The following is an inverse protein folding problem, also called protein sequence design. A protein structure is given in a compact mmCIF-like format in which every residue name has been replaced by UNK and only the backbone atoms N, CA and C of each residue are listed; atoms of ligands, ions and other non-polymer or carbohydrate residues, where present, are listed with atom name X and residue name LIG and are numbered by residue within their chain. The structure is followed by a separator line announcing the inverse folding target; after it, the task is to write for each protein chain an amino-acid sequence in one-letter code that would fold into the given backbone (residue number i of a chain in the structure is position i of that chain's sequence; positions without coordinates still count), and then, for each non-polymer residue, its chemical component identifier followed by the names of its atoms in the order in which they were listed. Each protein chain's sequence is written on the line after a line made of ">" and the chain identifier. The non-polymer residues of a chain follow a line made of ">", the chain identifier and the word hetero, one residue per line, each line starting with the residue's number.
data_IF_336414016968
#
_entry.id   IF_336414016968
#
_cell.length_a   1.000
_cell.length_b   1.000
_cell.length_c   1.000
_cell.angle_alpha   90.00
_cell.angle_beta   90.00
_cell.angle_gamma   90.00
#
_symmetry.space_group_name_H-M   'P 1'
#
loop_
_entity.id
_entity.type
_entity.pdbx_description
1 polymer ?
#
# COMPACT_ATOMS: atom_id res chain seq x y z
N UNK A 1 11.73 0.66 5.05
CA UNK A 1 12.77 1.63 4.91
C UNK A 1 13.61 1.57 3.77
N UNK A 2 14.73 0.23 4.47
CA UNK A 2 15.89 0.04 3.78
C UNK A 2 15.84 -0.19 2.16
N UNK A 3 14.75 -0.92 1.93
CA UNK A 3 14.51 -1.83 0.27
C UNK A 3 14.07 -0.64 -0.45
N UNK A 4 13.19 0.52 -0.66
CA UNK A 4 13.10 1.61 -0.85
C UNK A 4 14.15 2.58 -1.17
N UNK A 5 15.42 2.28 -0.87
CA UNK A 5 16.64 2.95 -1.36
C UNK A 5 17.72 2.17 -2.52
N UNK A 6 17.25 1.22 -3.35
CA UNK A 6 18.09 0.21 -4.31
C UNK A 6 17.10 0.41 -5.73
N UNK A 7 16.38 0.99 -5.29
CA UNK A 7 15.36 0.90 -7.11
C UNK A 7 14.85 2.41 -7.50
N UNK A 8 15.56 3.12 -6.95
CA UNK A 8 15.45 4.89 -7.17
C UNK A 8 17.11 5.76 -7.45
N UNK A 9 17.42 5.96 -8.31
CA UNK A 9 18.79 6.97 -8.40
C UNK A 9 18.18 8.39 -7.67
N UNK A 10 19.33 8.72 -7.00
CA UNK A 10 19.36 9.76 -6.63
C UNK A 10 19.60 10.72 -7.38
N UNK A 11 18.37 11.76 -7.71
CA UNK A 11 18.54 12.81 -8.68
C UNK A 11 19.90 13.68 -8.93
N UNK A 12 19.68 13.47 -10.54
CA UNK A 12 20.54 14.17 -11.27
C UNK A 12 19.56 14.31 -12.39
N UNK A 13 18.95 15.30 -12.88
CA UNK A 13 18.09 15.93 -13.96
C UNK A 13 18.54 15.78 -15.20
N UNK A 14 19.50 15.83 -15.55
CA UNK A 14 19.93 14.93 -16.95
C UNK A 14 20.56 13.51 -17.44
N UNK A 15 21.12 12.58 -15.92
CA UNK A 15 21.10 11.24 -16.54
C UNK A 15 20.02 10.61 -15.82
N UNK A 16 19.11 10.65 -16.64
CA UNK A 16 18.02 9.99 -15.75
C UNK A 16 17.62 8.79 -16.79
N UNK A 17 18.21 6.99 -16.06
CA UNK A 17 18.03 6.12 -16.72
C UNK A 17 16.43 5.85 -17.01
N UNK A 18 15.66 5.79 -18.29
CA UNK A 18 14.40 5.93 -18.09
C UNK A 18 14.26 4.44 -19.65
N UNK A 19 14.13 3.00 -18.74
CA UNK A 19 14.05 1.99 -18.96
C UNK A 19 12.08 2.05 -19.62
N UNK A 20 12.14 1.94 -21.12
CA UNK A 20 10.88 1.74 -22.03
C UNK A 20 10.43 0.13 -21.90
N UNK A 21 8.76 0.35 -21.52
CA UNK A 21 7.97 -0.98 -21.36
C UNK A 21 8.36 -1.71 -22.56
N UNK A 22 8.86 -2.17 -23.21
CA UNK A 22 8.78 -2.40 -25.08
C UNK A 22 7.84 -3.80 -24.34
N UNK A 23 7.82 -4.77 -24.05
CA UNK A 23 7.34 -6.15 -23.79
C UNK A 23 5.40 -5.28 -23.29
N UNK A 24 5.37 -4.78 -22.58
CA UNK A 24 3.98 -4.20 -22.24
C UNK A 24 3.04 -3.42 -23.25
N UNK A 25 4.14 -2.47 -23.88
CA UNK A 25 3.97 -1.87 -25.72
C UNK A 25 3.44 -3.15 -26.72
N UNK A 26 4.12 -4.32 -26.67
CA UNK A 26 4.03 -5.25 -27.82
C UNK A 26 2.34 -5.77 -27.12
N UNK A 27 2.76 -6.29 -25.74
CA UNK A 27 1.12 -6.78 -26.12
C UNK A 27 0.01 -5.62 -26.25
N UNK A 28 -0.06 -4.57 -26.02
CA UNK A 28 -0.92 -3.57 -26.63
C UNK A 28 -1.04 -3.32 -27.78
N UNK A 29 -0.08 -3.70 -28.27
CA UNK A 29 -0.04 -3.57 -30.00
C UNK A 29 -0.37 -5.12 -30.57
N UNK A 30 -0.45 -6.10 -30.00
CA UNK A 30 -1.28 -7.26 -29.70
C UNK A 30 -2.66 -7.43 -29.55
N UNK A 31 -3.08 -6.23 -29.19
CA UNK A 31 -4.47 -5.90 -28.50
C UNK A 31 -5.15 -4.47 -29.21
N UNK A 32 -4.43 -4.43 -30.51
CA UNK A 32 -4.98 -3.55 -31.27
C UNK A 32 -4.54 -2.17 -30.90
N UNK A 33 -3.56 -1.88 -30.35
CA UNK A 33 -3.42 -0.63 -30.68
C UNK A 33 -2.27 0.17 -31.48
N UNK A 34 -2.48 0.39 -32.56
CA UNK A 34 -1.78 0.85 -33.44
C UNK A 34 -0.75 2.23 -33.35
N UNK A 35 -1.00 2.61 -32.24
CA UNK A 35 0.45 3.68 -31.76
C UNK A 35 1.26 3.66 -31.19
N UNK A 36 2.03 2.29 -31.26
CA UNK A 36 3.07 1.55 -31.30
C UNK A 36 3.95 1.18 -32.42
N UNK A 37 3.84 1.15 -33.50
CA UNK A 37 4.15 0.95 -35.01
C UNK A 37 4.70 -0.53 -34.79
N UNK A 38 4.05 -1.07 -33.85
CA UNK A 38 4.17 -3.00 -34.17
C UNK A 38 3.15 -3.31 -35.17
N UNK A 39 4.05 -3.67 -35.76
CA UNK A 39 2.78 -4.84 -37.21
C UNK A 39 3.19 -6.45 -36.03
N UNK A 40 2.12 -6.46 -35.39
CA UNK A 40 1.20 -7.98 -34.83
C UNK A 40 0.11 -8.09 -35.14
N UNK A 41 -0.10 -9.74 -35.72
CA UNK A 41 -1.43 -9.98 -36.15
C UNK A 41 -2.87 -9.93 -34.57
N UNK A 42 -3.32 -9.33 -34.89
CA UNK A 42 -4.68 -9.27 -33.68
C UNK A 42 -4.89 -11.02 -33.52
N UNK A 43 -5.28 -11.17 -32.14
CA UNK A 43 -5.46 -12.56 -31.64
C UNK A 43 -6.93 -12.92 -31.94
N UNK A 44 -7.68 -11.77 -31.77
CA UNK A 44 -8.84 -12.11 -32.16
C UNK A 44 -9.77 -11.27 -33.14
N UNK A 45 -10.86 -11.90 -34.66
CA UNK A 45 -10.77 -11.40 -35.32
C UNK A 45 -12.41 -11.20 -35.05
N UNK A 46 -13.21 -11.45 -33.99
CA UNK A 46 -14.78 -11.97 -34.07
C UNK A 46 -15.34 -11.63 -33.15
N UNK A 47 -14.76 -10.07 -32.43
CA UNK A 47 -15.53 -9.40 -31.10
C UNK A 47 -15.64 -7.43 -31.62
N UNK A 48 -16.31 -6.77 -31.27
CA UNK A 48 -15.91 -5.33 -31.91
C UNK A 48 -15.32 -4.79 -30.77
N UNK A 49 -13.81 -4.79 -30.96
CA UNK A 49 -12.90 -4.23 -29.76
C UNK A 49 -12.84 -2.70 -30.78
N UNK A 50 -13.68 -2.06 -30.83
CA UNK A 50 -13.59 -0.66 -31.53
C UNK A 50 -13.59 0.41 -30.84
N UNK A 51 -13.97 0.29 -29.21
CA UNK A 51 -13.55 0.77 -28.01
C UNK A 51 -12.08 1.18 -27.40
N UNK A 52 -11.41 0.05 -27.84
CA UNK A 52 -9.76 0.37 -27.75
C UNK A 52 -9.02 1.31 -28.10
N UNK A 53 -9.74 1.84 -28.73
CA UNK A 53 -9.28 2.75 -29.75
C UNK A 53 -9.62 4.59 -29.01
N UNK A 54 -11.00 4.66 -28.72
CA UNK A 54 -10.98 6.45 -27.96
C UNK A 54 -10.54 6.51 -26.58
N UNK A 55 -10.64 5.52 -25.96
CA UNK A 55 -9.99 5.95 -24.18
C UNK A 55 -9.24 4.86 -23.26
N UNK A 56 -8.45 3.74 -23.95
CA UNK A 56 -8.01 2.66 -23.12
C UNK A 56 -6.45 3.01 -23.00
N UNK A 57 -6.09 3.39 -21.96
CA UNK A 57 -4.99 3.79 -21.27
C UNK A 57 -3.74 3.49 -22.04
N UNK A 58 -2.88 4.03 -23.00
CA UNK A 58 -1.72 4.10 -23.43
C UNK A 58 -1.01 3.38 -22.41
N UNK A 59 -0.11 2.44 -22.51
CA UNK A 59 0.95 1.51 -22.01
C UNK A 59 1.98 2.61 -21.79
N UNK A 60 2.49 3.49 -22.22
CA UNK A 60 3.57 4.34 -22.40
C UNK A 60 3.76 4.80 -20.62
N UNK A 61 2.86 4.97 -19.86
CA UNK A 61 2.95 4.97 -18.21
C UNK A 61 3.12 4.05 -17.63
N UNK A 62 3.33 2.42 -18.41
CA UNK A 62 4.32 1.50 -17.01
C UNK A 62 5.36 1.61 -17.59
N UNK A 63 5.87 2.79 -17.01
CA UNK A 63 7.36 2.95 -17.27
C UNK A 63 7.80 1.53 -15.99
N UNK A 64 8.46 1.07 -16.20
CA UNK A 64 9.12 -0.48 -16.06
C UNK A 64 9.15 0.07 -13.96
N UNK A 65 9.69 0.81 -13.64
CA UNK A 65 10.06 1.08 -11.70
C UNK A 65 8.45 0.64 -11.32
N UNK A 66 7.53 1.26 -11.44
CA UNK A 66 6.23 0.45 -11.05
C UNK A 66 6.33 -1.08 -11.07
N UNK A 67 5.96 -1.60 -11.81
CA UNK A 67 6.09 -2.94 -12.52
C UNK A 67 6.96 -3.75 -11.73
N UNK A 68 8.46 -3.37 -11.96
CA UNK A 68 9.64 -4.13 -11.34
C UNK A 68 9.77 -3.81 -9.73
N UNK A 69 9.09 -2.84 -9.36
CA UNK A 69 9.19 -2.66 -7.63
C UNK A 69 7.74 -3.85 -6.93
N UNK A 70 6.28 -3.66 -8.10
CA UNK A 70 5.74 -4.51 -7.67
C UNK A 70 6.12 -6.01 -7.51
N UNK A 71 7.10 -6.32 -8.43
CA UNK A 71 7.43 -7.76 -8.89
C UNK A 71 7.98 -8.41 -7.49
N UNK A 72 8.90 -7.09 -6.99
CA UNK A 72 10.34 -7.14 -6.48
C UNK A 72 9.35 -7.49 -4.62
N UNK A 73 8.39 -6.75 -4.74
CA UNK A 73 7.19 -6.78 -3.29
C UNK A 73 6.73 -8.25 -3.22
N UNK A 74 5.93 -8.48 -4.10
CA UNK A 74 5.42 -9.36 -4.52
C UNK A 74 6.50 -10.93 -4.22
N UNK A 75 7.82 -10.70 -4.56
CA UNK A 75 8.82 -11.54 -4.16
C UNK A 75 9.18 -11.73 -2.76
N UNK A 76 9.16 -10.39 -2.10
CA UNK A 76 9.54 -10.99 -0.80
C UNK A 76 8.40 -11.24 0.20
N UNK A 77 7.45 -10.94 -0.28
CA UNK A 77 5.77 -11.03 0.48
C UNK A 77 5.68 -12.91 0.28
N UNK A 78 5.86 -13.12 -0.66
CA UNK A 78 5.90 -14.78 -1.17
C UNK A 78 6.90 -15.47 -0.56
N UNK A 79 8.25 -14.77 -0.29
CA UNK A 79 9.40 -15.38 0.26
C UNK A 79 9.20 -15.61 1.89
N UNK A 80 8.54 -14.91 2.12
CA UNK A 80 8.03 -14.49 3.79
C UNK A 80 7.06 -15.66 4.51
N UNK A 81 6.46 -15.52 3.72
CA UNK A 81 4.92 -16.81 3.59
C UNK A 81 5.27 -18.41 3.53
N UNK A 82 6.42 -18.45 2.45
CA UNK A 82 6.71 -19.58 2.13
C UNK A 82 7.64 -20.12 3.12
N UNK A 83 8.68 -19.05 3.43
CA UNK A 83 9.70 -19.36 4.36
C UNK A 83 9.29 -19.75 5.12
N UNK A 84 8.05 -19.10 6.38
CA UNK A 84 8.00 -19.31 7.40
C UNK A 84 6.72 -20.21 7.40
N UNK A 85 6.49 -21.12 6.55
CA UNK A 85 5.70 -22.40 6.00
C UNK A 85 6.62 -23.90 6.30
N UNK A 86 7.44 -23.66 5.19
CA UNK A 86 8.55 -24.11 5.47
C UNK A 86 9.44 -24.67 6.80
N UNK A 87 9.81 -23.27 7.44
CA UNK A 87 10.15 -23.45 8.41
C UNK A 87 9.37 -23.63 9.62
N UNK A 88 8.28 -24.21 9.59
CA UNK A 88 7.06 -24.26 10.95
C UNK A 88 7.34 -25.67 11.58
N UNK A 89 8.10 -26.91 10.86
CA UNK A 89 8.17 -28.18 11.33
C UNK A 89 9.21 -28.17 12.34
N UNK A 90 10.22 -27.12 11.76
CA UNK A 90 11.72 -26.95 12.50
C UNK A 90 12.77 -26.63 11.87
N UNK A 91 13.33 -25.79 11.91
CA UNK A 91 14.20 -24.90 11.84
C UNK A 91 16.25 -25.14 12.41
N UNK A 92 16.65 -24.91 11.54
CA UNK A 92 18.51 -25.34 12.24
C UNK A 92 18.54 -24.41 13.66
N UNK A 93 18.07 -23.39 13.86
CA UNK A 93 18.13 -22.93 15.16
C UNK A 93 17.18 -23.44 16.00
N UNK A 94 16.23 -23.86 15.54
CA UNK A 94 14.94 -24.52 16.79
C UNK A 94 14.21 -25.53 15.92
N UNK A 95 14.87 -27.04 16.23
CA UNK A 95 14.40 -28.72 15.33
C UNK A 95 13.59 -28.94 15.83
N UNK A 96 12.78 -28.31 17.44
CA UNK A 96 11.33 -28.88 18.08
C UNK A 96 10.20 -27.77 17.79
N UNK A 97 10.56 -26.91 16.94
CA UNK A 97 9.36 -26.19 16.78
C UNK A 97 7.89 -26.83 16.53
N UNK A 98 8.00 -27.82 16.27
CA UNK A 98 6.85 -28.23 16.14
C UNK A 98 6.01 -28.57 17.50
N UNK A 99 6.55 -28.82 18.05
CA UNK A 99 6.05 -29.15 19.59
C UNK A 99 5.21 -28.27 20.44
N UNK A 100 5.96 -26.61 20.00
CA UNK A 100 5.28 -25.79 20.62
C UNK A 100 3.91 -25.05 19.78
N UNK A 101 3.46 -25.34 18.74
CA UNK A 101 2.37 -25.32 17.50
C UNK A 101 2.59 -23.70 17.06
N UNK A 102 1.23 -23.24 16.70
CA UNK A 102 1.66 -22.14 15.48
C UNK A 102 2.29 -20.92 15.51
N UNK A 103 1.93 -20.98 17.17
CA UNK A 103 1.86 -19.18 17.79
C UNK A 103 2.55 -19.56 18.99
N UNK A 104 3.79 -18.93 19.10
CA UNK A 104 3.94 -18.61 20.49
C UNK A 104 5.04 -17.74 20.27
N UNK A 105 5.34 -17.17 21.67
CA UNK A 105 5.92 -15.61 21.40
C UNK A 105 7.87 -15.70 21.64
N UNK A 106 8.48 -17.05 21.66
CA UNK A 106 9.69 -17.19 21.61
C UNK A 106 10.48 -18.38 22.48
N UNK A 107 11.54 -19.27 22.00
CA UNK A 107 12.52 -19.90 22.74
C UNK A 107 13.17 -19.40 23.67
N UNK A 108 12.55 -18.46 24.38
CA UNK A 108 13.97 -17.63 24.84
C UNK A 108 15.22 -16.76 24.62
N UNK A 109 15.94 -15.97 25.11
CA UNK A 109 16.48 -15.17 24.29
C UNK A 109 18.09 -15.92 24.18
N UNK A 110 18.28 -17.16 24.21
CA UNK A 110 19.63 -18.25 24.32
C UNK A 110 19.94 -17.82 22.71
N UNK A 111 21.05 -18.88 22.97
CA UNK A 111 21.45 -19.02 20.91
C UNK A 111 21.71 -17.70 20.12
N UNK A 112 21.61 -16.26 20.77
CA UNK A 112 21.39 -15.14 20.48
C UNK A 112 20.14 -14.69 19.84
N UNK A 113 18.93 -15.06 20.85
CA UNK A 113 17.65 -14.38 20.71
C UNK A 113 16.84 -15.11 19.16
N UNK A 114 15.59 -15.67 20.04
CA UNK A 114 14.59 -16.75 19.24
C UNK A 114 13.18 -15.71 18.99
N UNK A 115 13.98 -14.26 19.09
CA UNK A 115 12.49 -13.38 18.57
C UNK A 115 11.82 -13.35 17.20
N UNK A 116 10.51 -13.57 17.34
CA UNK A 116 9.80 -13.45 16.14
C UNK A 116 9.97 -15.12 14.91
N UNK A 117 10.29 -16.00 15.78
CA UNK A 117 10.56 -17.63 15.03
C UNK A 117 9.78 -18.05 14.57
N UNK A 118 8.22 -18.11 15.26
CA UNK A 118 6.92 -19.03 15.03
C UNK A 118 6.67 -18.90 13.77
N UNK A 119 5.89 -19.71 13.28
CA UNK A 119 5.00 -19.52 12.24
C UNK A 119 3.88 -18.40 12.18
N UNK A 120 3.36 -18.10 13.17
CA UNK A 120 2.71 -17.13 13.31
C UNK A 120 3.55 -15.27 13.09
N UNK A 121 4.95 -15.88 13.59
CA UNK A 121 5.39 -13.93 13.50
C UNK A 121 5.66 -13.91 11.93
N UNK A 122 5.78 -14.44 10.97
CA UNK A 122 6.12 -14.52 9.69
C UNK A 122 4.76 -15.04 9.33
N UNK A 123 3.99 -14.89 9.65
CA UNK A 123 2.82 -14.13 9.26
C UNK A 123 2.35 -13.12 9.62
N UNK A 124 2.43 -12.65 10.74
CA UNK A 124 2.76 -11.07 11.20
C UNK A 124 3.73 -9.82 10.34
N UNK A 125 4.13 -10.54 9.79
CA UNK A 125 5.45 -9.73 9.44
C UNK A 125 5.43 -9.66 7.55
N UNK A 126 4.00 -10.62 6.97
CA UNK A 126 3.96 -10.87 5.43
C UNK A 126 2.51 -9.40 5.83
N UNK A 127 1.68 -9.38 6.33
CA UNK A 127 0.49 -8.70 5.85
C UNK A 127 1.67 -7.42 6.36
N UNK A 128 2.40 -6.60 6.76
CA UNK A 128 2.93 -5.46 6.66
C UNK A 128 3.33 -5.50 5.23
N UNK A 129 4.14 -6.44 4.43
CA UNK A 129 4.71 -5.96 3.85
C UNK A 129 3.46 -6.37 2.01
N UNK A 130 2.05 -7.28 3.05
CA UNK A 130 1.36 -7.38 1.94
C UNK A 130 0.52 -5.93 1.87
N UNK A 131 0.58 -5.40 3.03
CA UNK A 131 -0.12 -3.84 3.08
C UNK A 131 0.62 -2.79 2.51
N UNK A 132 1.81 -2.71 2.58
CA UNK A 132 3.15 -2.11 1.97
C UNK A 132 2.97 -2.36 -0.10
N UNK A 133 2.73 -3.22 -0.68
CA UNK A 133 2.42 -3.91 -1.61
C UNK A 133 1.33 -3.49 -2.06
N UNK A 134 -0.42 -3.82 -1.36
CA UNK A 134 -0.80 -3.25 -2.40
C UNK A 134 -1.19 -1.35 -2.42
N UNK A 135 -1.00 -1.11 -0.75
CA UNK A 135 -0.79 0.37 -0.99
C UNK A 135 0.14 0.93 -2.67
N UNK A 136 1.36 0.59 -2.52
CA UNK A 136 2.18 1.19 -3.77
C UNK A 136 1.08 0.97 -5.00
N UNK A 137 0.43 -0.39 -5.54
CA UNK A 137 -0.67 -0.57 -6.44
C UNK A 137 -1.41 0.45 -6.25
N UNK A 138 -2.46 1.14 -5.32
CA UNK A 138 -3.40 1.07 -5.27
C UNK A 138 -2.86 2.74 -6.10
N UNK A 139 -1.80 3.31 -5.05
CA UNK A 139 -0.96 4.21 -5.02
C UNK A 139 -0.67 4.87 -7.06
N UNK A 140 -0.44 4.11 -7.31
CA UNK A 140 -0.20 4.34 -8.47
C UNK A 140 -1.25 3.89 -9.40
N UNK A 141 -1.96 3.09 -9.52
CA UNK A 141 -3.41 3.76 -10.24
C UNK A 141 -4.38 4.40 -9.74
N UNK A 142 -4.29 5.07 -8.79
CA UNK A 142 -4.55 6.23 -8.15
C UNK A 142 -4.49 7.57 -8.76
N UNK A 143 -3.07 7.99 -8.61
CA UNK A 143 -2.47 8.89 -9.48
C UNK A 143 -2.49 8.71 -10.93
N UNK A 144 -2.31 7.96 -11.44
CA UNK A 144 -2.54 7.86 -12.94
C UNK A 144 -3.70 7.85 -13.12
N UNK A 145 -4.93 7.60 -12.63
CA UNK A 145 -6.53 8.28 -13.17
C UNK A 145 -6.63 9.53 -12.68
N UNK A 146 -5.66 9.85 -11.72
CA UNK A 146 -6.44 11.47 -11.57
C UNK A 146 -5.59 12.17 -12.63
N UNK A 147 -4.58 12.04 -13.12
CA UNK A 147 -3.88 12.74 -14.19
C UNK A 147 -4.54 12.56 -15.51
N UNK A 148 -5.49 11.67 -15.69
CA UNK A 148 -6.16 11.30 -17.01
C UNK A 148 -7.60 12.20 -16.88
N UNK A 149 -8.24 11.76 -16.04
CA UNK A 149 -9.45 12.83 -15.59
C UNK A 149 -9.29 14.10 -15.54
N UNK A 150 -8.11 14.47 -15.18
CA UNK A 150 -7.90 16.11 -15.52
C UNK A 150 -7.19 16.53 -16.55
N UNK A 151 -6.67 15.46 -17.97
CA UNK A 151 -6.19 15.77 -19.06
C UNK A 151 -4.74 16.32 -18.83
N UNK A 152 -4.37 15.96 -17.84
CA UNK A 152 -2.49 16.65 -18.00
C UNK A 152 -1.32 15.28 -17.64
N UNK A 153 -1.40 14.32 -18.57
CA UNK A 153 -0.62 13.15 -18.47
C UNK A 153 0.49 13.54 -18.17
N UNK A 154 1.13 14.54 -19.02
CA UNK A 154 2.97 14.58 -18.78
C UNK A 154 2.94 14.77 -17.62
N UNK A 155 2.19 15.54 -16.45
CA UNK A 155 2.49 15.34 -15.01
C UNK A 155 3.05 13.87 -14.66
N UNK A 156 2.51 13.02 -14.95
CA UNK A 156 2.61 11.96 -14.26
C UNK A 156 3.45 11.40 -15.07
N UNK A 157 3.62 11.62 -15.86
CA UNK A 157 4.79 10.52 -16.71
C UNK A 157 6.29 11.15 -16.94
N UNK A 158 6.55 12.31 -16.03
CA UNK A 158 7.63 12.87 -15.85
C UNK A 158 8.18 12.76 -14.19
N UNK A 159 6.86 13.15 -13.63
CA UNK A 159 7.09 13.12 -11.97
C UNK A 159 7.06 11.69 -11.25
N UNK A 160 6.55 10.50 -11.66
CA UNK A 160 6.73 9.51 -11.37
C UNK A 160 7.73 8.91 -11.38
N UNK A 161 8.79 9.31 -11.78
CA UNK A 161 10.29 8.42 -12.27
C UNK A 161 11.13 8.64 -10.48
N UNK A 162 10.45 10.04 -10.06
CA UNK A 162 11.49 9.83 -8.57
C UNK A 162 10.28 10.12 -7.59
N UNK A 163 11.03 9.79 -6.28
CA UNK A 163 10.26 9.56 -4.70
C UNK A 163 10.34 10.90 -4.68
N UNK A 164 10.94 12.05 -4.70
CA UNK A 164 9.96 13.48 -4.57
C UNK A 164 8.88 13.78 -5.18
N UNK A 165 8.59 13.52 -7.01
CA UNK A 165 7.42 13.29 -7.72
C UNK A 165 5.81 12.77 -6.76
N UNK A 166 6.18 11.42 -6.26
CA UNK A 166 5.57 10.74 -5.50
C UNK A 166 4.69 11.49 -4.15
N UNK A 167 6.05 12.03 -3.91
CA UNK A 167 5.56 13.44 -2.15
C UNK A 167 5.00 14.19 -2.75
N UNK A 168 5.41 15.72 -3.65
CA UNK A 168 5.23 16.54 -3.96
C UNK A 168 4.03 16.84 -4.85
N UNK A 169 3.99 16.12 -5.85
CA UNK A 169 2.82 16.13 -7.00
C UNK A 169 1.73 15.14 -6.94
N UNK A 170 1.78 14.45 -6.02
CA UNK A 170 0.89 13.39 -5.72
C UNK A 170 0.20 13.45 -4.21
N UNK A 171 1.14 13.08 -3.17
CA UNK A 171 0.86 13.44 -1.75
C UNK A 171 0.22 14.16 -0.95
N UNK A 172 1.19 15.59 -1.50
CA UNK A 172 1.32 16.85 -1.40
C UNK A 172 0.08 17.76 -1.56
N UNK A 173 0.05 17.69 -3.48
CA UNK A 173 -0.64 18.51 -3.55
C UNK A 173 -2.40 17.89 -3.81
N UNK A 174 -2.84 16.66 -3.69
CA UNK A 174 -4.40 16.09 -4.03
C UNK A 174 -4.37 16.32 -1.85
N UNK A 175 -3.26 16.25 -1.03
CA UNK A 175 -3.93 15.61 0.32
C UNK A 175 -4.83 17.32 0.68
N UNK A 176 -4.68 18.98 -0.11
CA UNK A 176 -5.14 20.09 0.07
C UNK A 176 -6.50 19.86 0.28
N UNK A 177 -7.61 19.54 -0.12
CA UNK A 177 -8.82 19.31 -0.34
C UNK A 177 -9.49 18.45 0.85
N UNK A 178 -8.50 17.72 1.08
CA UNK A 178 -8.69 16.71 3.11
C UNK A 178 -8.41 17.51 4.08
N UNK A 179 -7.30 18.40 4.19
CA UNK A 179 -6.96 19.12 4.85
C UNK A 179 -7.89 20.28 5.52
N UNK A 180 -8.00 20.78 4.25
CA UNK A 180 -9.33 22.06 4.42
C UNK A 180 -10.58 21.69 4.53
N UNK A 181 -11.09 20.33 4.78
CA UNK A 181 -12.21 19.91 5.13
C UNK A 181 -12.91 20.48 6.05
N UNK A 182 -11.88 20.96 7.30
CA UNK A 182 -12.05 22.05 8.51
C UNK A 182 -11.15 23.14 8.75
N UNK A 183 -11.44 24.44 8.63
CA UNK A 183 -10.90 25.48 8.85
C UNK A 183 -11.64 26.04 9.88
N UNK A 184 -10.48 26.96 10.31
CA UNK A 184 -10.85 27.64 11.63
C UNK A 184 -11.75 28.81 11.05
N UNK A 185 -11.93 29.14 9.92
CA UNK A 185 -13.39 29.61 9.32
C UNK A 185 -14.67 29.12 8.97
N UNK A 186 -14.59 27.74 8.84
CA UNK A 186 -15.83 26.74 8.97
C UNK A 186 -15.70 25.28 8.42
N UNK A 187 -16.43 24.42 8.41
CA UNK A 187 -16.32 22.97 8.53
C UNK A 187 -17.27 23.13 6.71
N UNK A 188 -17.15 22.04 5.72
CA UNK A 188 -17.66 21.32 4.99
C UNK A 188 -18.42 20.22 5.45
N UNK A 189 -19.30 19.51 4.80
CA UNK A 189 -20.55 18.63 5.11
C UNK A 189 -19.64 16.94 5.84
N UNK A 190 -18.86 17.31 5.95
CA UNK A 190 -18.25 15.55 6.56
C UNK A 190 -17.87 15.97 7.89
N UNK A 191 -18.32 16.98 8.51
CA UNK A 191 -17.93 16.87 9.89
C UNK A 191 -18.93 16.83 11.48
N UNK A 192 -20.00 16.13 10.83
CA UNK A 192 -21.41 16.49 11.97
C UNK A 192 -20.83 15.15 13.19
N UNK A 193 -19.78 14.06 13.28
CA UNK A 193 -19.76 13.41 13.98
C UNK A 193 -19.02 13.83 15.20
N UNK A 194 -18.24 14.58 15.00
CA UNK A 194 -17.35 15.31 16.31
C UNK A 194 -17.79 15.74 17.10
N UNK A 195 -18.58 16.65 16.93
CA UNK A 195 -19.55 17.70 17.99
C UNK A 195 -20.20 16.74 18.43
N UNK A 196 -20.87 15.53 18.14
CA UNK A 196 -21.54 14.99 18.85
C UNK A 196 -20.90 13.93 20.31
N UNK A 197 -19.00 13.36 19.68
CA UNK A 197 -18.11 12.64 20.78
C UNK A 197 -17.59 13.70 21.71
N UNK A 198 -17.30 15.49 21.01
CA UNK A 198 -16.82 16.28 22.25
C UNK A 198 -18.10 16.23 23.41
N UNK A 199 -19.42 16.80 22.79
CA UNK A 199 -20.49 16.64 23.73
C UNK A 199 -20.91 15.59 24.81
N UNK A 200 -20.27 14.10 24.19
CA UNK A 200 -20.41 13.31 25.14
C UNK A 200 -19.21 13.07 26.10
N UNK A 201 -18.17 13.51 25.65
CA UNK A 201 -17.22 13.79 26.87
C UNK A 201 -17.20 14.50 27.70
N UNK A 202 -17.67 15.57 27.57
CA UNK A 202 -18.29 16.38 28.61
C UNK A 202 -19.07 16.73 29.67
N UNK A 203 -20.23 14.85 29.61
CA UNK A 203 -20.93 14.42 30.25
C UNK A 203 -20.70 13.10 30.95
N UNK A 204 -19.46 13.08 31.15
CA UNK A 204 -19.72 11.88 32.03
C UNK A 204 -18.46 11.77 33.14
N UNK A 205 -18.71 12.20 34.35
CA UNK A 205 -18.47 12.49 35.47
C UNK A 205 -18.94 10.28 36.37
N UNK A 206 -17.50 9.93 36.42
CA UNK A 206 -17.75 8.97 37.18
C UNK A 206 -16.32 7.59 37.31
N UNK A 207 -15.55 8.29 38.06
CA UNK A 207 -14.17 7.15 38.05
C UNK A 207 -13.91 6.47 39.32
N UNK A 208 -14.74 6.65 40.45
CA UNK A 208 -14.36 6.21 41.52
C UNK A 208 -15.44 4.73 41.91
N UNK A 209 -16.27 4.44 41.48
CA UNK A 209 -17.44 3.77 42.05
C UNK A 209 -17.23 2.07 41.35
N UNK A 210 -16.47 1.75 40.23
CA UNK A 210 -16.12 0.41 39.69
C UNK A 210 -14.55 0.26 40.01
N UNK A 211 -14.91 -1.20 40.82
CA UNK A 211 -13.56 -1.75 40.86
C UNK A 211 -13.42 -3.09 40.13
N UNK A 212 -12.25 -3.52 39.80
CA UNK A 212 -11.72 -4.63 38.31
C UNK A 212 -12.36 -5.76 39.28
N UNK A 213 -13.26 -6.70 38.61
CA UNK A 213 -13.41 -8.31 38.53
C UNK A 213 -12.01 -8.72 38.48
N UNK A 214 -11.44 -9.00 37.53
CA UNK A 214 -10.07 -9.16 37.49
C UNK A 214 -9.08 -8.45 37.48
N UNK A 215 -8.04 -9.14 38.15
CA UNK A 215 -6.38 -8.55 38.02
C UNK A 215 -6.25 -7.71 36.46
N UNK A 216 -5.68 -5.92 36.50
CA UNK A 216 -5.37 -5.68 35.12
C UNK A 216 -3.77 -6.44 35.19
N UNK A 217 -3.52 -6.64 33.74
CA UNK A 217 -2.56 -7.63 33.38
C UNK A 217 -2.19 -7.22 32.02
N UNK A 218 -0.61 -6.93 31.82
CA UNK A 218 -0.38 -6.44 30.46
C UNK A 218 -0.19 -7.43 29.42
N UNK A 219 -1.13 -6.74 28.58
CA UNK A 219 -1.30 -7.77 26.65
C UNK A 219 0.13 -9.12 27.22
N UNK A 220 -0.14 -10.92 26.60
CA UNK A 220 0.53 -10.95 26.42
C UNK A 220 1.47 -10.69 24.99
N UNK A 221 2.35 -11.32 24.46
CA UNK A 221 3.39 -10.66 23.28
C UNK A 221 3.01 -10.90 22.24
N UNK A 222 2.59 -12.29 21.93
CA UNK A 222 1.37 -12.45 20.46
C UNK A 222 0.16 -11.55 20.56
N UNK A 223 -0.50 -11.64 21.44
CA UNK A 223 -1.80 -10.32 21.43
C UNK A 223 -1.19 -9.14 20.92
N UNK A 224 -0.35 -8.74 21.82
CA UNK A 224 0.49 -6.84 21.78
C UNK A 224 0.81 -7.33 19.92
N UNK A 225 1.46 -8.00 19.28
CA UNK A 225 1.93 -8.58 18.23
C UNK A 225 0.45 -8.12 17.23
N UNK A 226 -0.88 -8.75 17.39
CA UNK A 226 -1.82 -8.82 16.71
C UNK A 226 -2.56 -7.70 17.19
N UNK A 227 -2.68 -7.20 18.38
CA UNK A 227 -3.42 -5.92 18.47
C UNK A 227 -2.72 -4.53 17.47
N UNK A 228 -1.21 -4.47 17.60
CA UNK A 228 -1.05 -3.74 16.87
C UNK A 228 -0.65 -4.07 15.49
N UNK A 229 -0.54 -4.99 15.09
CA UNK A 229 -1.42 -5.35 13.69
C UNK A 229 -2.44 -4.92 13.38
N UNK A 230 -3.67 -5.44 13.85
CA UNK A 230 -5.26 -4.70 13.95
C UNK A 230 -5.04 -3.07 13.73
N UNK A 231 -4.62 -2.17 14.81
CA UNK A 231 -4.36 -0.75 14.46
C UNK A 231 -3.88 -0.24 13.24
N UNK A 232 -2.70 -1.58 12.96
CA UNK A 232 -1.95 -0.60 11.93
C UNK A 232 -2.77 -1.06 10.40
N UNK A 233 -3.22 -1.64 10.44
CA UNK A 233 -3.73 -2.47 9.39
C UNK A 233 -5.43 -1.24 9.18
N UNK A 234 -5.96 -1.11 10.31
CA UNK A 234 -7.05 -0.32 10.26
C UNK A 234 -6.77 1.11 9.75
N UNK A 235 -5.87 1.73 10.85
CA UNK A 235 -5.41 3.06 10.50
C UNK A 235 -4.89 2.87 8.97
N UNK A 236 -3.87 2.25 8.51
CA UNK A 236 -3.31 2.10 7.37
C UNK A 236 -4.79 2.48 6.02
N UNK A 237 -6.04 1.03 6.22
CA UNK A 237 -6.69 1.34 5.23
C UNK A 237 -7.58 2.72 5.62
N UNK A 238 -8.15 2.95 6.58
CA UNK A 238 -8.43 4.23 7.24
C UNK A 238 -8.01 5.63 6.47
N UNK A 239 -6.86 5.91 6.79
CA UNK A 239 -6.39 7.27 6.45
C UNK A 239 -5.78 7.15 4.74
N UNK A 240 -5.90 5.82 4.04
CA UNK A 240 -5.68 5.87 2.63
C UNK A 240 -7.11 5.86 2.09
N UNK A 241 -8.47 5.47 2.77
CA UNK A 241 -9.79 5.82 2.17
C UNK A 241 -10.33 7.20 2.03
N UNK A 242 -9.60 7.74 2.93
CA UNK A 242 -9.58 9.43 3.32
C UNK A 242 -9.58 9.88 2.21
N UNK A 243 -8.25 9.69 2.13
CA UNK A 243 -7.59 10.55 1.42
C UNK A 243 -7.93 10.38 -0.19
N UNK A 244 -8.18 9.03 -0.80
CA UNK A 244 -8.91 8.97 -1.94
C UNK A 244 -9.97 9.34 -2.14
N UNK A 245 -11.29 9.43 -1.26
CA UNK A 245 -12.64 9.86 -1.45
C UNK A 245 -12.61 11.19 -1.32
N UNK A 246 -11.90 12.01 -0.28
CA UNK A 246 -11.55 13.57 -0.42
C UNK A 246 -10.40 13.86 -1.30
N UNK A 247 -9.52 13.45 -2.36
CA UNK A 247 -8.80 14.29 -3.44
C UNK A 247 -9.57 13.88 -4.49
N UNK A 248 -10.26 12.95 -4.54
CA UNK A 248 -11.39 12.84 -6.00
C UNK A 248 -12.37 13.38 -5.95
N UNK A 249 -13.04 13.15 -4.60
CA UNK A 249 -14.43 13.76 -4.65
C UNK A 249 -14.27 15.19 -5.20
N UNK A 250 -13.26 16.29 -3.41
CA UNK A 250 -12.90 17.87 -3.87
C UNK A 250 -12.37 18.50 -5.58
N UNK A 251 -12.25 17.42 -6.39
CA UNK A 251 -11.52 17.46 -7.83
C UNK A 251 -13.05 17.47 -8.60
N UNK A 252 -13.58 16.71 -8.39
CA UNK A 252 -14.45 16.07 -9.57
C UNK A 252 -16.30 16.19 -9.41
N UNK A 253 -16.16 16.29 -7.92
CA UNK A 253 -17.50 15.91 -7.01
C UNK A 253 -18.35 17.22 -7.12
#
# INVERSE_FOLDING_TARGET
>A
MFIMMSCLPLVLRRSKILIEPIFAQWIQSAHGKTSYGFDITFIFNEWPGIQCGSKHMVAGSWRLFGSSCYCSRLHTTTLILVKGALDARGSKLMPDKKDFGYSFPCDGPGRGGTCDISAWDAFYLAVFWMLNTIGWVTFYWHWKHITLWQGNVSQFNESSTYLMGWLRDYLWLNSSQLINGYNPFGMNSLSELIETLAWAHERTPLANLIRWRDKPVALSIVQARLVGLAHFSVGYIFTYAAFLIASTSGKFG
#
